data_IF_446955463751
#
_entry.id   IF_446955463751
#
_cell.length_a   1.000
_cell.length_b   1.000
_cell.length_c   1.000
_cell.angle_alpha   90.00
_cell.angle_beta   90.00
_cell.angle_gamma   90.00
#
_symmetry.space_group_name_H-M   'P 1'
#
loop_
_entity.id
_entity.type
_entity.pdbx_description
1 polymer ?
2 non-polymer ?
3 non-polymer ?
4 non-polymer ?
5 water ?
#
# COMPACT_ATOMS: atom_id res chain seq x y z
N UNK A 1 11.67 8.53 -9.39
CA UNK A 1 10.72 8.51 -8.25
C UNK A 1 11.28 7.65 -7.10
N UNK A 2 10.79 7.94 -5.91
CA UNK A 2 11.11 7.15 -4.71
C UNK A 2 10.47 5.79 -4.75
N UNK A 3 11.21 4.79 -4.28
CA UNK A 3 10.69 3.44 -4.05
C UNK A 3 10.75 2.95 -2.60
N UNK A 4 11.36 3.73 -1.71
CA UNK A 4 11.53 3.32 -0.31
C UNK A 4 10.46 4.03 0.53
N UNK A 5 9.45 3.25 0.93
CA UNK A 5 8.34 3.72 1.75
C UNK A 5 8.72 4.29 3.08
N UNK A 6 9.87 3.85 3.60
CA UNK A 6 10.37 4.37 4.89
C UNK A 6 10.97 5.71 4.77
N UNK A 7 11.46 6.06 3.59
CA UNK A 7 12.23 7.28 3.40
C UNK A 7 11.48 8.42 2.70
N UNK A 8 10.32 8.13 2.11
CA UNK A 8 9.52 9.11 1.44
C UNK A 8 8.21 8.57 0.93
N UNK A 9 7.37 9.44 0.35
CA UNK A 9 6.10 8.99 -0.14
C UNK A 9 6.18 8.19 -1.41
N UNK A 10 5.09 7.49 -1.70
CA UNK A 10 4.99 6.70 -2.89
C UNK A 10 4.03 7.34 -3.83
N UNK A 11 4.52 7.74 -4.98
CA UNK A 11 3.65 8.25 -6.03
C UNK A 11 2.82 7.14 -6.65
N UNK A 12 1.80 7.52 -7.39
CA UNK A 12 0.99 6.53 -8.08
C UNK A 12 1.82 5.71 -9.08
N UNK A 13 2.83 6.32 -9.72
CA UNK A 13 3.74 5.61 -10.59
C UNK A 13 4.61 4.58 -9.81
N UNK A 14 5.10 4.96 -8.64
CA UNK A 14 6.01 4.13 -7.88
C UNK A 14 5.35 2.82 -7.42
N UNK A 15 4.03 2.84 -7.21
CA UNK A 15 3.26 1.65 -6.84
C UNK A 15 3.39 0.51 -7.85
N UNK A 16 3.66 0.86 -9.10
CA UNK A 16 3.62 -0.08 -10.20
C UNK A 16 4.96 -0.22 -10.95
N UNK A 17 5.78 0.83 -10.92
CA UNK A 17 7.01 0.87 -11.68
C UNK A 17 8.28 0.58 -10.85
N UNK A 18 8.19 0.70 -9.53
CA UNK A 18 9.29 0.26 -8.67
C UNK A 18 9.55 -1.23 -8.90
N UNK A 19 10.81 -1.62 -9.01
CA UNK A 19 11.17 -3.02 -9.17
C UNK A 19 10.73 -3.80 -7.95
N UNK A 20 9.79 -4.76 -8.14
CA UNK A 20 9.25 -5.47 -6.97
C UNK A 20 10.24 -6.37 -6.26
N UNK A 21 11.37 -6.64 -6.91
CA UNK A 21 12.43 -7.43 -6.34
C UNK A 21 13.39 -6.63 -5.48
N UNK A 22 13.24 -5.29 -5.42
CA UNK A 22 14.07 -4.48 -4.54
C UNK A 22 13.74 -4.81 -3.07
N UNK A 23 14.75 -5.25 -2.34
CA UNK A 23 14.62 -5.85 -1.00
C UNK A 23 14.62 -4.77 0.07
N UNK A 24 13.58 -3.94 -0.01
CA UNK A 24 13.38 -2.83 0.91
C UNK A 24 12.40 -3.25 1.99
N UNK A 25 12.92 -3.43 3.20
CA UNK A 25 12.18 -4.02 4.29
C UNK A 25 12.03 -5.51 4.19
N UNK A 26 11.45 -6.09 5.22
CA UNK A 26 11.32 -7.54 5.29
C UNK A 26 10.29 -8.05 4.28
N UNK A 27 10.57 -9.20 3.69
CA UNK A 27 9.63 -9.86 2.83
C UNK A 27 8.40 -10.30 3.61
N UNK A 28 7.25 -10.23 2.97
CA UNK A 28 6.00 -10.83 3.47
C UNK A 28 5.32 -11.65 2.39
N UNK A 29 4.97 -12.89 2.74
CA UNK A 29 4.27 -13.75 1.79
C UNK A 29 2.87 -13.23 1.48
N UNK A 30 2.27 -12.51 2.44
CA UNK A 30 0.88 -12.11 2.31
C UNK A 30 0.66 -10.78 1.58
N UNK A 31 1.75 -10.08 1.27
CA UNK A 31 1.66 -8.90 0.41
C UNK A 31 1.62 -9.37 -1.04
N UNK A 32 1.32 -8.43 -1.94
CA UNK A 32 1.33 -8.63 -3.38
C UNK A 32 2.22 -7.60 -4.07
N UNK A 33 2.63 -7.89 -5.30
CA UNK A 33 3.42 -6.95 -6.08
C UNK A 33 2.95 -6.99 -7.52
N UNK A 34 3.22 -5.90 -8.22
CA UNK A 34 2.89 -5.82 -9.64
C UNK A 34 4.10 -6.12 -10.52
N UNK A 35 3.88 -6.99 -11.51
CA UNK A 35 4.87 -7.31 -12.56
C UNK A 35 4.48 -6.52 -13.80
N UNK A 36 5.25 -5.45 -14.04
CA UNK A 36 4.99 -4.53 -15.11
C UNK A 36 5.16 -5.21 -16.47
N UNK A 37 6.08 -6.15 -16.57
CA UNK A 37 6.35 -6.82 -17.88
C UNK A 37 5.15 -7.67 -18.33
N UNK A 38 4.49 -8.34 -17.40
CA UNK A 38 3.33 -9.17 -17.67
C UNK A 38 1.97 -8.51 -17.40
N UNK A 39 1.98 -7.29 -16.84
CA UNK A 39 0.76 -6.60 -16.41
C UNK A 39 -0.09 -7.49 -15.49
N UNK A 40 0.56 -8.06 -14.48
CA UNK A 40 -0.12 -8.97 -13.56
C UNK A 40 0.36 -8.76 -12.14
N UNK A 41 -0.61 -8.75 -11.23
CA UNK A 41 -0.33 -8.76 -9.80
C UNK A 41 -0.04 -10.20 -9.38
N UNK A 42 1.01 -10.34 -8.59
CA UNK A 42 1.48 -11.62 -8.13
C UNK A 42 1.75 -11.61 -6.63
N UNK A 43 1.87 -12.79 -6.05
CA UNK A 43 2.05 -12.93 -4.64
C UNK A 43 3.43 -12.55 -4.17
N UNK A 44 3.49 -12.06 -2.92
CA UNK A 44 4.71 -11.67 -2.22
C UNK A 44 5.00 -10.20 -2.39
N UNK A 45 5.63 -9.63 -1.37
CA UNK A 45 6.17 -8.25 -1.51
C UNK A 45 7.09 -7.92 -0.37
N UNK A 46 7.97 -6.92 -0.60
CA UNK A 46 8.83 -6.38 0.44
C UNK A 46 8.16 -5.17 1.08
N UNK A 47 8.11 -5.18 2.41
CA UNK A 47 7.24 -4.30 3.20
C UNK A 47 7.49 -2.80 3.02
N UNK A 48 8.72 -2.43 2.68
CA UNK A 48 9.07 -1.04 2.53
C UNK A 48 9.33 -0.63 1.06
N UNK A 49 8.92 -1.48 0.12
CA UNK A 49 8.99 -1.17 -1.30
C UNK A 49 7.67 -0.54 -1.72
N UNK A 50 7.72 0.59 -2.42
CA UNK A 50 6.46 1.22 -2.89
C UNK A 50 5.60 0.25 -3.71
N UNK A 51 6.23 -0.66 -4.45
CA UNK A 51 5.53 -1.72 -5.15
C UNK A 51 5.35 -2.92 -4.24
N UNK A 52 4.48 -2.73 -3.26
CA UNK A 52 4.02 -3.80 -2.34
C UNK A 52 2.63 -3.39 -1.93
N UNK A 53 1.71 -4.33 -1.98
CA UNK A 53 0.27 -4.06 -1.89
C UNK A 53 -0.38 -4.97 -0.87
N UNK A 54 -1.38 -4.45 -0.15
CA UNK A 54 -2.00 -5.18 0.94
C UNK A 54 -2.96 -6.29 0.55
N UNK A 55 -3.41 -6.27 -0.70
CA UNK A 55 -4.29 -7.33 -1.24
C UNK A 55 -4.15 -7.41 -2.74
N UNK A 56 -4.61 -8.52 -3.33
CA UNK A 56 -4.65 -8.68 -4.77
C UNK A 56 -5.54 -7.61 -5.39
N UNK A 57 -6.69 -7.35 -4.78
CA UNK A 57 -7.58 -6.33 -5.33
C UNK A 57 -7.04 -4.94 -5.35
N UNK A 58 -6.28 -4.58 -4.32
CA UNK A 58 -5.59 -3.28 -4.26
C UNK A 58 -4.59 -3.16 -5.40
N UNK A 59 -3.81 -4.22 -5.61
CA UNK A 59 -2.81 -4.24 -6.67
C UNK A 59 -3.47 -4.17 -8.06
N UNK A 60 -4.54 -4.94 -8.23
CA UNK A 60 -5.25 -4.97 -9.49
C UNK A 60 -5.77 -3.58 -9.84
N UNK A 61 -6.44 -2.94 -8.90
CA UNK A 61 -6.94 -1.60 -9.13
C UNK A 61 -5.86 -0.58 -9.40
N UNK A 62 -4.84 -0.51 -8.56
CA UNK A 62 -3.82 0.51 -8.73
C UNK A 62 -3.00 0.32 -10.00
N UNK A 63 -2.74 -0.93 -10.37
CA UNK A 63 -1.74 -1.20 -11.40
C UNK A 63 -2.32 -1.81 -12.67
N UNK A 64 -3.04 -2.92 -12.56
CA UNK A 64 -3.64 -3.53 -13.74
C UNK A 64 -4.70 -2.65 -14.36
N UNK A 65 -5.38 -1.82 -13.56
CA UNK A 65 -6.45 -0.95 -14.04
C UNK A 65 -5.94 0.46 -14.23
N UNK A 66 -5.66 1.18 -13.15
CA UNK A 66 -5.34 2.60 -13.24
C UNK A 66 -4.00 2.86 -13.96
N UNK A 67 -2.90 2.31 -13.46
CA UNK A 67 -1.59 2.59 -14.05
C UNK A 67 -1.53 2.12 -15.51
N UNK A 68 -2.05 0.93 -15.77
CA UNK A 68 -2.02 0.39 -17.14
C UNK A 68 -2.84 1.25 -18.11
N UNK A 69 -3.90 1.88 -17.63
CA UNK A 69 -4.77 2.71 -18.47
C UNK A 69 -4.13 4.04 -18.80
N UNK A 70 -3.31 4.55 -17.90
CA UNK A 70 -2.90 5.97 -17.96
C UNK A 70 -1.43 6.11 -18.30
N UNK A 71 -0.62 5.15 -17.88
CA UNK A 71 0.83 5.34 -18.00
C UNK A 71 1.31 5.32 -19.46
N UNK A 72 1.97 6.41 -19.86
CA UNK A 72 2.64 6.51 -21.14
C UNK A 72 3.60 7.69 -21.10
N UNK B 1 -14.12 11.23 -0.63
CA UNK B 1 -12.84 10.74 -1.19
C UNK B 1 -12.78 9.25 -0.95
N UNK B 2 -12.11 8.52 -1.84
CA UNK B 2 -12.22 7.07 -1.84
C UNK B 2 -11.42 6.45 -0.70
N UNK B 3 -12.02 5.46 -0.02
CA UNK B 3 -11.33 4.69 1.02
C UNK B 3 -11.20 3.21 0.74
N UNK B 4 -11.69 2.73 -0.41
CA UNK B 4 -11.63 1.32 -0.73
C UNK B 4 -10.61 1.07 -1.86
N UNK B 5 -9.52 0.37 -1.52
CA UNK B 5 -8.42 0.11 -2.45
C UNK B 5 -8.83 -0.70 -3.65
N UNK B 6 -9.91 -1.47 -3.52
CA UNK B 6 -10.44 -2.27 -4.63
C UNK B 6 -11.21 -1.47 -5.61
N UNK B 7 -11.69 -0.30 -5.19
CA UNK B 7 -12.68 0.47 -5.97
C UNK B 7 -12.13 1.75 -6.62
N UNK B 8 -10.96 2.18 -6.24
CA UNK B 8 -10.32 3.36 -6.81
C UNK B 8 -8.95 3.59 -6.21
N UNK B 9 -8.30 4.73 -6.54
CA UNK B 9 -6.96 5.03 -6.05
C UNK B 9 -7.02 5.51 -4.62
N UNK B 10 -5.89 5.44 -3.93
CA UNK B 10 -5.78 6.02 -2.61
C UNK B 10 -4.89 7.24 -2.68
N UNK B 11 -5.48 8.40 -2.47
CA UNK B 11 -4.74 9.64 -2.36
C UNK B 11 -3.86 9.64 -1.11
N UNK B 12 -2.86 10.51 -1.09
CA UNK B 12 -2.07 10.69 0.11
C UNK B 12 -2.96 11.03 1.29
N UNK B 13 -4.00 11.84 1.06
CA UNK B 13 -4.99 12.16 2.09
C UNK B 13 -5.62 10.91 2.68
N UNK B 14 -6.08 10.05 1.78
CA UNK B 14 -6.85 8.86 2.12
C UNK B 14 -6.04 7.92 3.01
N UNK B 15 -4.73 7.83 2.77
CA UNK B 15 -3.85 6.96 3.54
C UNK B 15 -3.88 7.25 5.03
N UNK B 16 -4.11 8.51 5.38
CA UNK B 16 -4.10 8.94 6.77
C UNK B 16 -5.49 9.30 7.32
N UNK B 17 -6.39 9.74 6.44
CA UNK B 17 -7.70 10.28 6.87
C UNK B 17 -8.86 9.33 6.74
N UNK B 18 -8.72 8.26 5.97
CA UNK B 18 -9.73 7.20 5.97
C UNK B 18 -9.84 6.61 7.36
N UNK B 19 -11.06 6.33 7.78
CA UNK B 19 -11.29 5.68 9.07
C UNK B 19 -10.71 4.27 9.04
N UNK B 20 -9.70 3.99 9.87
CA UNK B 20 -9.05 2.68 9.78
C UNK B 20 -9.93 1.53 10.28
N UNK B 21 -11.05 1.85 10.96
CA UNK B 21 -11.96 0.86 11.44
C UNK B 21 -12.95 0.40 10.37
N UNK B 22 -12.97 1.05 9.20
CA UNK B 22 -13.87 0.58 8.11
C UNK B 22 -13.42 -0.83 7.69
N UNK B 23 -14.30 -1.80 7.84
CA UNK B 23 -14.00 -3.21 7.63
C UNK B 23 -14.12 -3.53 6.13
N UNK B 24 -13.06 -3.18 5.43
CA UNK B 24 -12.97 -3.34 3.98
C UNK B 24 -11.89 -4.38 3.73
N UNK B 25 -12.34 -5.59 3.40
CA UNK B 25 -11.43 -6.69 3.25
C UNK B 25 -11.06 -7.31 4.58
N UNK B 26 -10.30 -8.39 4.50
CA UNK B 26 -9.88 -9.10 5.68
C UNK B 26 -8.93 -8.28 6.54
N UNK B 27 -9.07 -8.44 7.84
CA UNK B 27 -8.13 -7.85 8.79
C UNK B 27 -6.83 -8.61 8.86
N UNK B 28 -5.74 -7.86 9.00
CA UNK B 28 -4.42 -8.45 9.24
C UNK B 28 -3.69 -7.75 10.36
N UNK B 29 -3.13 -8.53 11.28
CA UNK B 29 -2.30 -8.00 12.35
C UNK B 29 -0.85 -7.70 11.92
N UNK B 30 -0.53 -7.95 10.64
CA UNK B 30 0.76 -7.60 10.07
C UNK B 30 0.74 -6.29 9.31
N UNK B 31 -0.45 -5.73 9.15
CA UNK B 31 -0.58 -4.39 8.58
C UNK B 31 -0.66 -3.37 9.71
N UNK B 32 -0.56 -2.08 9.38
CA UNK B 32 -0.57 -0.98 10.31
C UNK B 32 -1.58 0.07 9.83
N UNK B 33 -2.03 0.90 10.75
CA UNK B 33 -2.95 2.00 10.42
C UNK B 33 -2.59 3.24 11.23
N UNK B 34 -2.95 4.41 10.71
CA UNK B 34 -2.73 5.66 11.39
C UNK B 34 -3.97 6.01 12.22
N UNK B 35 -3.72 6.36 13.48
CA UNK B 35 -4.75 6.86 14.39
C UNK B 35 -4.65 8.38 14.47
N UNK B 36 -5.60 9.10 13.88
CA UNK B 36 -5.50 10.56 13.77
C UNK B 36 -5.66 11.25 15.11
N UNK B 37 -6.34 10.61 16.04
CA UNK B 37 -6.54 11.19 17.39
C UNK B 37 -5.24 11.25 18.19
N UNK B 38 -4.43 10.20 18.09
CA UNK B 38 -3.19 10.11 18.82
C UNK B 38 -1.99 10.52 18.00
N UNK B 39 -2.16 10.69 16.69
CA UNK B 39 -1.06 10.98 15.79
C UNK B 39 0.00 9.90 15.87
N UNK B 40 -0.44 8.65 15.95
CA UNK B 40 0.45 7.51 15.93
C UNK B 40 -0.07 6.40 15.07
N UNK B 41 0.85 5.65 14.50
CA UNK B 41 0.54 4.43 13.83
C UNK B 41 0.42 3.31 14.86
N UNK B 42 -0.51 2.41 14.59
CA UNK B 42 -0.83 1.31 15.45
C UNK B 42 -0.99 0.04 14.59
N UNK B 43 -0.79 -1.11 15.23
CA UNK B 43 -0.89 -2.37 14.55
C UNK B 43 -2.33 -2.71 14.14
N UNK B 44 -2.45 -3.34 12.98
CA UNK B 44 -3.69 -3.80 12.43
C UNK B 44 -4.11 -2.99 11.23
N UNK B 45 -4.67 -3.68 10.25
CA UNK B 45 -5.31 -3.02 9.13
C UNK B 45 -6.26 -3.91 8.37
N UNK B 46 -7.31 -3.30 7.83
CA UNK B 46 -8.20 -3.98 6.89
C UNK B 46 -7.62 -3.81 5.50
N UNK B 47 -7.40 -4.91 4.81
CA UNK B 47 -6.49 -4.93 3.66
C UNK B 47 -6.98 -4.17 2.44
N UNK B 48 -8.30 -3.88 2.37
CA UNK B 48 -8.81 -3.04 1.27
C UNK B 48 -9.10 -1.61 1.70
N UNK B 49 -8.72 -1.24 2.92
CA UNK B 49 -8.91 0.13 3.42
C UNK B 49 -7.70 0.96 3.01
N UNK B 50 -7.90 2.14 2.45
CA UNK B 50 -6.77 3.00 2.07
C UNK B 50 -5.83 3.27 3.26
N UNK B 51 -6.40 3.41 4.45
CA UNK B 51 -5.62 3.52 5.69
C UNK B 51 -5.28 2.11 6.22
N UNK B 52 -4.42 1.44 5.45
CA UNK B 52 -3.77 0.20 5.84
C UNK B 52 -2.42 0.24 5.16
N UNK B 53 -1.38 -0.09 5.92
CA UNK B 53 0.01 0.15 5.52
C UNK B 53 0.82 -1.14 5.71
N UNK B 54 1.78 -1.36 4.81
CA UNK B 54 2.54 -2.61 4.81
C UNK B 54 3.59 -2.73 5.91
N UNK B 55 3.94 -1.62 6.54
CA UNK B 55 4.87 -1.66 7.65
C UNK B 55 4.65 -0.46 8.56
N UNK B 56 5.17 -0.54 9.78
CA UNK B 56 5.07 0.60 10.69
C UNK B 56 5.80 1.80 10.14
N UNK B 57 7.00 1.58 9.57
CA UNK B 57 7.76 2.69 9.03
C UNK B 57 7.13 3.36 7.82
N UNK B 58 6.44 2.58 6.99
CA UNK B 58 5.64 3.13 5.90
C UNK B 58 4.53 4.05 6.41
N UNK B 59 3.85 3.61 7.45
CA UNK B 59 2.75 4.38 8.05
C UNK B 59 3.32 5.65 8.69
N UNK B 60 4.45 5.55 9.40
CA UNK B 60 5.04 6.73 10.06
C UNK B 60 5.41 7.80 9.02
N UNK B 61 6.05 7.37 7.94
CA UNK B 61 6.44 8.30 6.90
C UNK B 61 5.23 8.95 6.20
N UNK B 62 4.20 8.14 5.93
CA UNK B 62 3.03 8.61 5.24
C UNK B 62 2.19 9.58 6.08
N UNK B 63 2.14 9.36 7.40
CA UNK B 63 1.09 9.97 8.23
C UNK B 63 1.48 10.66 9.55
N UNK B 64 2.50 10.21 10.25
CA UNK B 64 2.83 10.82 11.53
C UNK B 64 3.45 12.20 11.32
N UNK B 65 2.98 13.17 12.11
CA UNK B 65 3.55 14.53 12.01
C UNK B 65 4.22 14.96 13.32
N UNK B 66 5.18 15.88 13.24
CA UNK B 66 5.81 16.41 14.48
C UNK B 66 4.96 17.53 15.04
#
# INVERSE_FOLDING_TARGET
FNCNKREGPCSQRSLCECDPNLQLGRHSDQLWHYNLRTNRCERGGYRDNCNSHSSSGACVMACERIHHHHHH
FNCNKREGPCSQRSLCECDPNLQLGRHSDQLWHYNLRTNRCERGGYRDNCNSHSSSGACVMACERIHHHHHH
#
